data_IF_923631255163
#
_entry.id   IF_923631255163
#
_cell.length_a   1.000
_cell.length_b   1.000
_cell.length_c   1.000
_cell.angle_alpha   90.00
_cell.angle_beta   90.00
_cell.angle_gamma   90.00
#
_symmetry.space_group_name_H-M   'P 1'
#
loop_
_entity.id
_entity.type
_entity.pdbx_description
1 polymer ?
#
# COMPACT_ATOMS: atom_id res chain seq x y z
N UNK A 1 5.94 -21.34 -3.29
CA UNK A 1 5.53 -21.76 -4.18
C UNK A 1 4.11 -21.77 -4.33
N UNK A 2 3.20 -21.83 -3.45
CA UNK A 2 1.57 -21.86 -3.36
C UNK A 2 1.32 -20.49 -3.69
N UNK A 3 1.73 -19.32 -2.56
CA UNK A 3 1.58 -17.91 -2.80
C UNK A 3 1.75 -17.05 -4.03
N UNK A 4 3.05 -17.48 -4.50
CA UNK A 4 3.41 -16.48 -5.86
C UNK A 4 2.60 -17.43 -6.75
N UNK A 5 1.81 -18.30 -7.11
CA UNK A 5 0.62 -18.88 -8.26
C UNK A 5 -0.47 -18.48 -7.70
N UNK A 6 -0.83 -18.19 -6.33
CA UNK A 6 -2.08 -17.30 -6.26
C UNK A 6 -2.27 -15.99 -6.38
N UNK A 7 -0.85 -14.89 -6.43
CA UNK A 7 -0.95 -13.48 -6.83
C UNK A 7 -1.04 -13.49 -8.11
N UNK A 8 -0.29 -14.39 -8.81
CA UNK A 8 -0.16 -14.99 -10.35
C UNK A 8 -1.55 -14.37 -11.20
N UNK A 9 -2.27 -15.48 -10.30
CA UNK A 9 -3.79 -15.75 -10.87
C UNK A 9 -4.69 -14.40 -10.40
N UNK A 10 -4.36 -13.94 -9.06
CA UNK A 10 -4.92 -12.88 -8.78
C UNK A 10 -4.79 -11.37 -9.69
N UNK A 11 -3.02 -12.04 -10.50
CA UNK A 11 -2.88 -10.46 -11.12
C UNK A 11 -3.49 -10.54 -13.00
N UNK A 12 -3.70 -11.83 -13.25
CA UNK A 12 -4.06 -12.40 -14.25
C UNK A 12 -5.47 -11.69 -13.79
N UNK A 13 -6.35 -11.60 -13.38
CA UNK A 13 -7.87 -11.33 -13.42
C UNK A 13 -7.68 -9.82 -12.81
N UNK A 14 -6.69 -9.00 -12.34
CA UNK A 14 -6.68 -8.13 -12.61
C UNK A 14 -6.36 -7.16 -13.94
N UNK A 15 -5.74 -7.75 -14.92
CA UNK A 15 -5.27 -7.81 -15.92
C UNK A 15 -6.56 -7.52 -17.01
N UNK A 16 -6.94 -8.62 -16.55
CA UNK A 16 -8.77 -9.07 -17.66
C UNK A 16 -9.90 -8.23 -16.85
N UNK A 17 -9.77 -7.59 -15.66
CA UNK A 17 -11.22 -7.23 -15.38
C UNK A 17 -11.38 -5.86 -15.88
N UNK A 18 -13.17 -5.62 -16.19
CA UNK A 18 -13.44 -4.45 -16.29
C UNK A 18 -14.79 -4.05 -15.80
N UNK A 19 -14.13 -4.58 -14.08
CA UNK A 19 -15.42 -4.05 -12.96
C UNK A 19 -15.28 -2.51 -13.07
N UNK A 20 -14.47 -1.99 -12.84
CA UNK A 20 -14.83 -0.25 -13.37
C UNK A 20 -14.11 0.36 -14.42
N UNK A 21 -14.67 1.68 -15.05
CA UNK A 21 -14.51 2.30 -16.28
C UNK A 21 -12.88 2.49 -16.18
N UNK A 22 -12.13 2.60 -15.39
CA UNK A 22 -10.89 3.05 -15.41
C UNK A 22 -10.04 1.90 -16.44
N UNK A 23 -10.39 0.78 -16.66
CA UNK A 23 -9.81 -0.14 -17.85
C UNK A 23 -10.00 0.46 -19.33
N UNK A 24 -10.54 1.22 -19.24
CA UNK A 24 -10.89 1.73 -20.44
C UNK A 24 -9.59 3.03 -20.91
N UNK A 25 -9.09 3.25 -19.98
CA UNK A 25 -8.09 4.57 -19.71
C UNK A 25 -6.76 4.05 -19.57
N UNK A 26 -6.39 3.15 -18.89
CA UNK A 26 -5.33 2.31 -18.34
C UNK A 26 -4.01 1.59 -19.11
N UNK A 27 -3.28 1.88 -19.34
CA UNK A 27 -1.97 1.33 -20.07
C UNK A 27 -1.87 -0.25 -19.45
N UNK A 28 -1.53 0.11 -18.67
CA UNK A 28 -1.37 -1.19 -17.64
C UNK A 28 -2.14 -1.40 -16.30
N UNK A 29 -2.81 -2.51 -16.02
CA UNK A 29 -2.78 -2.43 -14.50
C UNK A 29 -1.65 -2.80 -13.79
N UNK A 30 -1.67 -2.17 -12.14
CA UNK A 30 -0.82 -2.55 -11.51
C UNK A 30 -1.17 -3.19 -10.57
N UNK A 31 -1.06 -4.67 -10.35
CA UNK A 31 -1.84 -5.73 -9.66
C UNK A 31 -0.63 -5.17 -8.24
N UNK A 32 0.40 -5.16 -8.03
CA UNK A 32 1.23 -4.96 -7.18
C UNK A 32 2.46 -6.03 -7.14
N UNK A 33 3.85 -6.03 -6.48
CA UNK A 33 5.03 -6.73 -6.19
C UNK A 33 5.83 -7.07 -4.85
N UNK A 34 6.29 -8.13 -4.79
CA UNK A 34 7.26 -8.60 -3.78
C UNK A 34 7.38 -9.52 -3.33
N UNK A 35 7.75 -9.71 -1.99
CA UNK A 35 7.27 -10.92 -1.44
C UNK A 35 6.33 -11.40 -1.56
N UNK A 36 6.10 -13.08 -1.61
CA UNK A 36 4.55 -13.26 -1.72
C UNK A 36 4.81 -14.35 0.16
N UNK A 37 5.50 -13.91 1.03
CA UNK A 37 5.60 -14.41 2.26
C UNK A 37 6.06 -12.74 3.53
N UNK A 38 6.12 -11.71 2.88
CA UNK A 38 6.11 -10.23 3.35
C UNK A 38 5.30 -10.17 4.38
N UNK A 39 6.65 -10.09 5.66
CA UNK A 39 5.66 -9.83 6.90
C UNK A 39 5.03 -8.24 7.07
N UNK A 40 5.87 -7.67 6.00
CA UNK A 40 5.47 -5.76 6.02
C UNK A 40 4.33 -6.19 4.45
N UNK A 41 3.63 -5.40 4.67
CA UNK A 41 2.51 -4.64 3.30
C UNK A 41 2.56 -3.13 3.31
N UNK A 42 2.76 -2.85 2.18
CA UNK A 42 2.62 -1.32 1.49
C UNK A 42 1.73 -0.81 0.93
N UNK A 43 0.62 -0.44 1.54
CA UNK A 43 -0.53 0.01 0.79
C UNK A 43 -0.96 1.89 0.73
N UNK A 44 -0.87 1.30 -0.85
CA UNK A 44 -0.90 2.96 -1.19
C UNK A 44 -2.59 3.33 -1.90
N UNK A 45 -2.59 4.35 -2.50
CA UNK A 45 -4.34 4.90 -3.05
C UNK A 45 -4.68 4.09 -4.67
N UNK A 46 -3.53 4.40 -5.19
CA UNK A 46 -3.40 3.88 -6.40
C UNK A 46 -1.81 4.33 -7.39
N UNK A 47 -1.93 3.82 -8.99
CA UNK A 47 -0.95 3.51 -9.65
C UNK A 47 -1.04 5.12 -10.39
N UNK A 48 -0.11 5.92 -10.58
CA UNK A 48 0.17 6.91 -11.09
C UNK A 48 0.59 7.39 -12.59
N UNK A 49 1.09 7.99 -13.34
CA UNK A 49 1.14 7.75 -14.57
C UNK A 49 2.33 7.05 -15.09
N UNK A 50 3.51 6.95 -14.30
CA UNK A 50 4.68 6.06 -14.12
C UNK A 50 4.21 4.39 -14.37
N UNK A 51 3.52 4.18 -13.03
CA UNK A 51 3.37 3.37 -12.77
C UNK A 51 1.95 2.73 -13.62
N UNK A 52 1.35 3.43 -14.15
CA UNK A 52 0.58 3.02 -15.73
C UNK A 52 1.52 2.26 -17.00
N UNK A 53 2.21 3.22 -16.64
CA UNK A 53 3.23 2.90 -17.98
C UNK A 53 4.02 1.86 -17.96
N UNK A 54 4.24 1.24 -16.74
CA UNK A 54 5.36 0.27 -16.65
C UNK A 54 5.08 -1.13 -15.78
N UNK A 55 3.33 -0.55 -15.60
CA UNK A 55 2.49 -2.14 -14.96
C UNK A 55 3.14 -2.30 -13.45
N UNK A 56 4.05 -1.51 -12.90
CA UNK A 56 4.75 -1.86 -11.58
C UNK A 56 4.02 -1.03 -10.21
N UNK A 57 4.00 -0.69 -9.35
CA UNK A 57 3.43 -0.27 -7.92
C UNK A 57 5.27 1.06 -7.82
N UNK A 58 4.82 1.92 -7.30
CA UNK A 58 5.41 2.84 -6.58
C UNK A 58 7.53 2.92 -7.49
N UNK A 59 7.04 3.34 -8.90
CA UNK A 59 8.30 3.34 -9.49
C UNK A 59 8.75 4.89 -10.54
N UNK A 60 7.47 5.91 -9.97
CA UNK A 60 7.47 7.13 -10.48
C UNK A 60 8.50 7.81 -9.41
N UNK A 61 8.44 9.46 -9.14
CA UNK A 61 9.09 9.82 -8.03
C UNK A 61 8.52 9.70 -6.43
N UNK A 62 7.21 9.70 -6.10
CA UNK A 62 7.06 9.15 -5.19
C UNK A 62 7.76 7.54 -4.63
N UNK A 63 7.53 6.98 -5.53
CA UNK A 63 8.14 5.37 -5.57
C UNK A 63 9.83 5.30 -5.21
N UNK A 64 10.49 6.31 -5.99
CA UNK A 64 11.85 6.80 -5.71
C UNK A 64 11.87 7.41 -4.05
N UNK A 65 11.46 8.29 -3.70
CA UNK A 65 11.27 8.46 -2.10
C UNK A 65 10.61 7.58 -1.31
N UNK A 66 10.18 6.60 -1.81
CA UNK A 66 9.81 5.48 -1.13
C UNK A 66 10.83 4.74 -1.11
N UNK A 67 11.88 4.34 -1.72
CA UNK A 67 13.00 3.26 -1.05
C UNK A 67 14.13 3.81 -0.67
N UNK A 68 13.97 5.30 -1.03
CA UNK A 68 14.97 6.30 0.22
C UNK A 68 14.34 5.88 1.70
N UNK A 69 12.89 5.96 1.78
CA UNK A 69 12.59 5.66 3.48
C UNK A 69 12.68 4.34 3.65
N UNK A 70 12.71 3.01 2.85
CA UNK A 70 12.40 2.05 3.37
C UNK A 70 14.35 1.80 3.43
N UNK A 71 15.15 2.08 3.08
CA UNK A 71 16.48 2.31 2.93
C UNK A 71 16.93 2.72 4.21
N UNK A 72 16.18 3.97 4.82
CA UNK A 72 16.97 4.97 5.93
C UNK A 72 16.90 3.49 6.73
N UNK A 73 15.55 2.65 7.19
CA UNK A 73 15.04 1.52 8.00
C UNK A 73 15.34 0.29 7.78
N UNK A 74 16.41 -0.18 6.92
CA UNK A 74 17.23 -0.91 6.42
C UNK A 74 16.29 -2.34 5.69
N UNK A 75 15.11 -1.76 5.36
CA UNK A 75 14.23 -2.81 4.68
C UNK A 75 14.60 -2.91 3.30
N UNK A 76 14.95 -3.61 2.38
CA UNK A 76 14.74 -4.05 0.92
C UNK A 76 13.38 -4.14 0.36
N UNK A 77 12.97 -3.19 -0.44
CA UNK A 77 12.37 -3.48 -1.60
C UNK A 77 11.48 -4.88 -1.54
N UNK A 78 12.14 -5.80 -1.84
CA UNK A 78 11.93 -7.22 -2.31
C UNK A 78 11.53 -8.13 -1.04
N UNK A 79 12.23 -7.22 0.13
CA UNK A 79 11.47 -8.13 1.20
C UNK A 79 10.08 -7.94 1.71
N UNK A 80 9.42 -7.08 0.87
CA UNK A 80 7.93 -6.04 1.52
C UNK A 80 7.11 -6.92 0.30
N UNK A 81 5.72 -6.63 0.57
CA UNK A 81 5.16 -6.71 -1.03
C UNK A 81 4.59 -5.26 -0.78
N UNK A 82 4.12 -4.56 -1.94
CA UNK A 82 3.95 -3.42 -2.47
C UNK A 82 2.70 -3.30 -3.40
N UNK A 83 1.43 -2.54 -2.83
CA UNK A 83 0.30 -2.70 -3.49
C UNK A 83 -0.29 -1.37 -3.73
N UNK A 84 -1.48 -0.94 -4.05
CA UNK A 84 -2.74 0.05 -4.07
C UNK A 84 -4.03 -0.69 -4.10
N UNK A 85 -4.68 0.10 -3.42
CA UNK A 85 -6.27 0.17 -3.14
C UNK A 85 -6.73 -0.21 -4.59
N UNK A 86 -6.34 0.40 -5.96
CA UNK A 86 -6.53 0.69 -6.82
C UNK A 86 -5.68 0.09 -7.83
N UNK A 87 -6.01 -0.77 -8.51
CA UNK A 87 -5.36 -1.54 -9.76
C UNK A 87 -4.54 -0.53 -10.71
N UNK A 88 -5.66 0.47 -11.24
CA UNK A 88 -5.48 1.30 -12.89
C UNK A 88 -5.03 2.80 -11.81
N UNK A 89 -4.65 3.30 -13.10
CA UNK A 89 -4.12 4.42 -12.99
C UNK A 89 -5.30 5.69 -12.88
N UNK A 90 -5.11 6.66 -11.66
CA UNK A 90 -5.84 7.90 -11.24
C UNK A 90 -5.48 9.04 -12.14
N UNK A 91 -6.35 9.85 -12.94
CA UNK A 91 -5.88 10.63 -13.96
C UNK A 91 -6.02 12.01 -12.62
N UNK A 92 -6.54 11.77 -11.49
CA UNK A 92 -6.44 13.38 -11.31
C UNK A 92 -6.22 12.62 -9.16
N UNK A 93 -5.67 12.04 -9.20
CA UNK A 93 -5.46 10.79 -7.62
C UNK A 93 -6.57 10.83 -6.87
N UNK A 94 -7.90 10.63 -7.19
CA UNK A 94 -9.12 10.71 -6.97
C UNK A 94 -9.73 9.23 -7.21
N UNK A 95 -10.27 8.65 -6.54
CA UNK A 95 -11.11 7.47 -6.61
C UNK A 95 -12.79 7.82 -6.31
N UNK A 96 -13.41 7.37 -6.99
CA UNK A 96 -15.34 7.32 -6.27
C UNK A 96 -15.15 6.02 -5.61
N UNK A 97 -16.08 6.29 -4.63
CA UNK A 97 -16.66 5.13 -3.81
C UNK A 97 -16.94 3.69 -4.65
N UNK A 98 -17.30 3.54 -5.78
CA UNK A 98 -17.50 2.52 -6.50
C UNK A 98 -16.51 1.65 -7.14
N UNK A 99 -15.63 2.77 -7.73
CA UNK A 99 -14.23 2.41 -7.84
C UNK A 99 -13.60 1.57 -7.29
N UNK A 100 -13.26 2.67 -5.45
CA UNK A 100 -12.80 1.74 -4.45
C UNK A 100 -13.55 0.11 -4.21
N UNK A 101 -14.46 0.53 -4.08
CA UNK A 101 -15.46 -0.88 -4.04
C UNK A 101 -15.20 -1.89 -5.10
N UNK A 102 -15.08 -1.79 -6.37
CA UNK A 102 -14.44 -2.51 -7.57
C UNK A 102 -13.12 -3.05 -7.77
N UNK A 103 -12.79 -2.27 -7.20
CA UNK A 103 -11.22 -2.93 -6.56
C UNK A 103 -10.40 -3.30 -5.81
N UNK A 104 -10.88 -3.09 -4.50
CA UNK A 104 -10.66 -3.14 -3.01
C UNK A 104 -10.89 -4.87 -2.90
N UNK A 105 -11.64 -5.65 -3.30
CA UNK A 105 -11.63 -6.97 -3.57
C UNK A 105 -10.40 -7.60 -4.05
N UNK A 106 -9.49 -7.16 -4.73
CA UNK A 106 -8.37 -7.52 -5.38
C UNK A 106 -7.48 -6.86 -4.00
N UNK A 107 -7.44 -6.34 -3.21
CA UNK A 107 -6.58 -5.76 -2.34
C UNK A 107 -6.88 -6.63 -1.22
N UNK A 108 -7.99 -7.19 -0.86
CA UNK A 108 -8.37 -8.39 0.30
C UNK A 108 -7.94 -9.67 -0.39
N UNK A 109 -8.20 -10.47 -1.37
CA UNK A 109 -7.34 -11.50 -1.58
C UNK A 109 -5.87 -10.98 -1.70
N UNK A 110 -5.16 -10.38 -2.27
CA UNK A 110 -3.83 -9.85 -1.56
C UNK A 110 -3.46 -9.85 -0.19
N UNK A 111 -4.18 -9.28 0.66
CA UNK A 111 -4.19 -9.72 2.04
C UNK A 111 -3.88 -10.81 2.50
N UNK A 112 -5.27 -11.86 2.05
CA UNK A 112 -5.44 -13.09 2.88
C UNK A 112 -4.17 -14.07 1.97
N UNK A 113 -4.31 -13.87 0.57
CA UNK A 113 -2.66 -14.85 0.17
C UNK A 113 -1.13 -14.23 1.28
N UNK A 114 -1.22 -13.29 0.72
CA UNK A 114 0.32 -12.42 1.98
C UNK A 114 0.18 -12.93 3.52
N UNK A 115 -0.82 -12.59 3.73
CA UNK A 115 -1.19 -13.05 5.28
C UNK A 115 -0.02 -12.11 6.37
N UNK A 116 0.46 -10.72 5.60
CA UNK A 116 1.59 -9.75 6.57
C UNK A 116 1.10 -9.81 7.98
N UNK A 117 2.22 -9.40 8.96
CA UNK A 117 1.72 -8.82 9.84
C UNK A 117 1.51 -7.44 10.07
N UNK A 118 1.90 -6.51 9.32
CA UNK A 118 1.60 -5.38 9.48
C UNK A 118 1.37 -4.99 8.05
N UNK A 119 0.42 -4.03 7.98
CA UNK A 119 0.15 -2.78 6.91
C UNK A 119 0.33 -1.71 7.26
N UNK A 120 1.57 -1.19 6.06
CA UNK A 120 1.71 0.18 6.18
C UNK A 120 0.68 0.90 5.09
N UNK A 121 -0.19 1.93 5.85
CA UNK A 121 -0.94 2.35 4.85
C UNK A 121 -0.59 4.12 4.11
N UNK A 122 -0.35 4.18 3.21
CA UNK A 122 0.34 5.43 2.74
C UNK A 122 -0.77 6.73 2.34
N UNK A 123 -1.31 7.41 2.90
CA UNK A 123 -1.90 8.53 2.44
C UNK A 123 -3.19 8.49 3.34
N UNK A 124 -4.21 9.68 3.01
CA UNK A 124 -5.36 9.04 3.65
C UNK A 124 -6.45 8.20 3.04
N UNK A 125 -6.88 8.48 2.04
CA UNK A 125 -7.28 7.42 1.35
C UNK A 125 -7.39 5.76 1.69
N UNK A 126 -5.93 5.18 1.79
CA UNK A 126 -5.51 3.95 1.50
C UNK A 126 -5.84 3.60 3.19
N UNK A 127 -5.45 4.58 4.15
CA UNK A 127 -6.03 4.77 5.76
C UNK A 127 -7.32 4.22 5.81
N UNK A 128 -8.29 4.94 5.05
CA UNK A 128 -9.93 5.30 5.49
C UNK A 128 -9.86 3.42 5.08
N UNK A 129 -9.46 3.43 3.87
CA UNK A 129 -10.24 2.17 3.18
C UNK A 129 -9.85 0.71 4.14
N UNK A 130 -8.14 0.75 4.59
CA UNK A 130 -8.08 -0.26 5.78
C UNK A 130 -8.88 -0.37 6.87
N UNK A 131 -8.86 0.85 7.58
CA UNK A 131 -9.71 1.35 8.58
C UNK A 131 -10.95 0.83 8.48
N UNK A 132 -11.70 0.97 7.53
CA UNK A 132 -13.08 0.51 7.31
C UNK A 132 -12.94 -0.97 7.42
N UNK A 133 -12.22 -1.65 6.52
CA UNK A 133 -12.24 -3.10 6.31
C UNK A 133 -12.33 -3.45 7.94
N UNK A 134 -11.32 -3.04 8.66
CA UNK A 134 -11.21 -4.17 10.15
C UNK A 134 -11.85 -2.91 11.09
N UNK A 135 -12.74 -1.98 10.86
CA UNK A 135 -13.45 -1.59 12.40
C UNK A 135 -12.95 -0.95 12.83
N UNK A 136 -11.90 -0.02 12.04
CA UNK A 136 -11.54 1.10 12.79
C UNK A 136 -12.00 2.24 12.67
N UNK A 137 -11.87 3.27 14.11
CA UNK A 137 -12.79 4.89 13.32
C UNK A 137 -11.82 5.33 12.63
N UNK A 138 -12.63 5.99 11.18
CA UNK A 138 -11.91 6.98 10.55
C UNK A 138 -11.07 8.14 10.93
N UNK A 139 -9.83 8.20 10.80
CA UNK A 139 -8.91 9.32 11.45
C UNK A 139 -8.10 10.22 9.94
N UNK A 140 -8.12 11.18 10.03
CA UNK A 140 -7.00 11.77 9.05
C UNK A 140 -5.82 11.99 9.27
N UNK A 141 -4.83 11.84 7.85
CA UNK A 141 -3.35 11.36 8.73
C UNK A 141 -2.81 11.99 9.25
N UNK A 142 -2.94 13.49 9.04
CA UNK A 142 -2.23 13.94 10.12
C UNK A 142 -2.76 14.34 11.14
N UNK A 143 -3.21 13.33 12.23
CA UNK A 143 -3.30 12.72 13.34
C UNK A 143 -3.06 11.72 13.92
N UNK A 144 -3.08 10.72 13.40
CA UNK A 144 -2.64 9.09 12.56
C UNK A 144 -1.46 8.86 12.36
N UNK A 145 -0.44 9.64 11.88
CA UNK A 145 0.78 9.20 11.19
C UNK A 145 1.88 8.67 12.32
N UNK A 146 2.21 7.29 11.71
CA UNK A 146 3.39 6.76 12.54
C UNK A 146 2.57 6.17 13.73
N UNK A 147 1.16 6.17 14.34
CA UNK A 147 0.88 5.86 15.12
C UNK A 147 0.71 4.43 14.96
N UNK A 148 0.51 3.10 15.97
CA UNK A 148 0.31 1.89 15.96
C UNK A 148 -0.99 1.34 16.07
N UNK A 149 -1.53 1.16 15.42
CA UNK A 149 -3.18 0.36 16.02
C UNK A 149 -3.49 -1.24 15.36
N UNK A 150 -3.42 -2.11 16.40
CA UNK A 150 -3.64 -3.63 16.50
C UNK A 150 -5.19 -3.91 16.54
N UNK A 151 -5.33 -5.07 15.68
CA UNK A 151 -6.54 -5.11 15.37
C UNK A 151 -6.38 -6.72 15.48
N UNK A 152 -7.44 -7.25 16.26
CA UNK A 152 -7.25 -8.88 16.45
C UNK A 152 -7.92 -9.77 15.30
N UNK A 153 -7.30 -10.51 14.89
CA UNK A 153 -7.84 -11.44 13.74
C UNK A 153 -7.95 -12.61 13.94
N UNK A 154 -8.48 -13.58 12.99
CA UNK A 154 -8.29 -15.24 13.23
C UNK A 154 -6.87 -15.67 13.37
N UNK A 155 -6.15 -14.90 12.65
CA UNK A 155 -4.76 -15.34 12.21
C UNK A 155 -4.13 -14.79 13.65
N UNK A 156 -4.06 -13.99 14.09
CA UNK A 156 -3.58 -13.16 15.65
C UNK A 156 -4.02 -11.87 15.22
N UNK A 157 -2.89 -11.01 16.04
CA UNK A 157 -2.93 -9.62 15.97
C UNK A 157 -2.32 -9.25 14.37
N UNK A 158 -3.38 -8.52 13.70
CA UNK A 158 -2.77 -7.61 12.59
C UNK A 158 -2.51 -6.48 13.59
N UNK A 159 -1.24 -5.86 12.65
CA UNK A 159 -0.72 -4.13 13.03
C UNK A 159 -0.89 -3.47 12.19
N UNK A 160 -1.78 -2.14 12.03
CA UNK A 160 -1.73 -0.93 10.80
C UNK A 160 -1.31 0.09 11.30
N UNK A 161 -0.17 0.82 10.70
CA UNK A 161 -0.01 1.93 10.81
C UNK A 161 0.37 3.31 9.51
N UNK A 162 -1.00 3.81 9.71
CA UNK A 162 -0.86 5.13 8.56
C UNK A 162 0.67 5.54 8.53
N UNK A 163 0.80 6.12 7.43
CA UNK A 163 1.94 6.83 7.19
C UNK A 163 1.32 7.96 6.21
N UNK A 164 2.37 9.20 5.64
CA UNK A 164 2.13 10.26 4.70
C UNK A 164 2.53 9.45 3.38
N UNK A 165 1.63 9.72 2.45
CA UNK A 165 2.06 9.21 1.12
C UNK A 165 3.00 10.08 0.65
N UNK A 166 4.10 9.12 0.67
CA UNK A 166 5.79 9.71 -0.22
C UNK A 166 5.77 10.98 -1.03
N UNK A 167 4.66 11.37 -2.09
CA UNK A 167 4.45 12.34 -2.70
C UNK A 167 4.02 13.45 -2.24
N UNK A 168 3.69 13.07 -0.34
CA UNK A 168 3.43 14.53 0.20
C UNK A 168 4.39 15.16 0.19
N UNK A 169 5.87 14.77 0.36
CA UNK A 169 7.40 15.43 0.16
C UNK A 169 7.54 16.04 -1.06
N UNK A 170 7.02 16.09 -2.18
CA UNK A 170 7.05 15.89 -3.32
C UNK A 170 6.71 17.43 -3.74
N UNK A 171 5.15 17.44 -2.85
CA UNK A 171 4.76 19.25 -2.97
C UNK A 171 4.51 19.73 -2.00
N UNK A 172 4.74 19.28 -0.87
CA UNK A 172 5.21 20.22 0.71
C UNK A 172 6.78 19.92 1.08
N UNK A 173 7.73 19.86 0.88
CA UNK A 173 8.86 20.15 1.41
C UNK A 173 9.55 20.29 2.47
N UNK A 174 8.83 21.19 3.21
CA UNK A 174 8.38 20.89 4.73
C UNK A 174 8.22 19.69 5.70
N UNK A 175 7.33 18.59 4.66
CA UNK A 175 6.84 17.60 5.55
C UNK A 175 8.53 16.14 4.80
N UNK A 176 8.92 16.58 4.56
CA UNK A 176 10.19 15.44 3.71
C UNK A 176 11.02 14.72 5.01
N UNK A 177 11.24 15.75 6.32
CA UNK A 177 11.90 15.47 7.29
C UNK A 177 10.65 14.96 8.07
N UNK A 178 9.79 15.27 8.48
CA UNK A 178 8.60 14.38 9.28
C UNK A 178 8.27 13.54 8.64
N UNK A 179 8.58 12.98 7.56
CA UNK A 179 8.17 11.40 6.34
C UNK A 179 9.71 10.29 7.09
N UNK A 180 10.60 11.26 7.32
CA UNK A 180 12.00 10.46 7.56
C UNK A 180 11.93 10.05 9.03
N UNK A 181 11.53 10.93 10.43
CA UNK A 181 11.57 10.43 11.33
C UNK A 181 10.19 9.61 11.50
N UNK A 182 9.14 9.71 10.90
CA UNK A 182 8.26 8.89 11.23
C UNK A 182 8.50 7.33 10.90
N UNK A 183 9.54 6.89 9.52
CA UNK A 183 10.10 5.91 9.41
C UNK A 183 10.97 5.83 10.20
N UNK A 184 11.47 6.16 10.54
CA UNK A 184 12.60 5.96 11.73
C UNK A 184 11.80 5.26 12.60
N UNK A 185 10.95 5.99 13.35
CA UNK A 185 10.19 5.07 14.65
C UNK A 185 9.14 4.07 14.26
N UNK A 186 8.85 4.30 13.31
CA UNK A 186 8.55 3.11 12.96
C UNK A 186 9.36 1.71 12.00
N UNK A 187 10.56 1.78 11.92
CA UNK A 187 11.50 0.92 11.79
C UNK A 187 12.38 0.06 12.69
N UNK A 188 12.49 1.49 13.99
CA UNK A 188 12.83 0.53 15.29
C UNK A 188 11.47 -0.11 16.03
N UNK A 189 10.24 0.07 15.88
CA UNK A 189 8.99 -0.27 16.38
C UNK A 189 9.00 -1.94 15.54
N UNK A 190 9.44 -2.14 14.23
CA UNK A 190 9.29 -3.68 13.26
C UNK A 190 10.38 -4.10 13.67
N UNK A 191 11.88 -3.50 13.94
CA UNK A 191 13.06 -4.29 14.60
C UNK A 191 12.42 -5.01 16.12
N UNK A 192 12.00 -4.27 16.47
CA UNK A 192 11.46 -4.66 18.36
C UNK A 192 10.87 -5.69 18.27
N UNK A 193 10.14 -5.90 17.08
CA UNK A 193 9.22 -7.35 16.87
C UNK A 193 9.32 -7.90 16.07
N UNK A 194 10.79 -8.06 15.76
CA UNK A 194 10.96 -8.95 14.78
C UNK A 194 10.21 -9.09 13.18
N UNK A 195 9.95 -8.30 13.02
CA UNK A 195 9.51 -8.08 11.07
C UNK A 195 10.44 -7.65 10.19
N UNK A 196 11.10 -6.93 10.58
CA UNK A 196 12.06 -6.84 9.72
C UNK A 196 13.57 -7.60 10.29
#
# INVERSE_FOLDING_TARGET
>A
MEKSKLLEKIAKEIKNSKKCELWKTRNNPVPGEGNPNAKVMLIGLGPGKQEDLEGRPFVGAAGKFLNELLSIVGINRKDVFITNVMKCFLPNNRATEEQVKACSQYLEKQIEIVKPKVLITLGNVATEVIFKKFGLRKQTISHVHAEVFKVPTLLGVLTIIPMYHPATALYNPALKETLRDDWVKVGKYLRLKRLI
#
